data_IF_193571273512
#
_entry.id   IF_193571273512
#
_cell.length_a   1.000
_cell.length_b   1.000
_cell.length_c   1.000
_cell.angle_alpha   90.00
_cell.angle_beta   90.00
_cell.angle_gamma   90.00
#
_symmetry.space_group_name_H-M   'P 1'
#
loop_
_entity.id
_entity.type
_entity.pdbx_description
1 polymer ?
#
# COMPACT_ATOMS: atom_id res chain seq x y z
N UNK A 1 23.45 3.44 26.57
CA UNK A 1 22.98 1.49 27.14
C UNK A 1 21.66 1.75 26.94
N UNK A 2 21.48 1.34 25.29
CA UNK A 2 20.22 0.54 24.83
C UNK A 2 20.23 -0.59 24.99
N UNK A 3 19.81 -0.83 26.40
CA UNK A 3 19.40 -2.23 26.43
C UNK A 3 18.38 -2.89 25.86
N UNK A 4 18.72 -3.48 24.48
CA UNK A 4 17.42 -4.20 23.52
C UNK A 4 17.61 -5.93 24.59
N UNK A 5 16.04 -5.60 25.25
CA UNK A 5 15.66 -7.03 25.82
C UNK A 5 15.80 -8.04 24.77
N UNK A 6 16.73 -8.63 24.81
CA UNK A 6 16.82 -10.17 23.99
C UNK A 6 15.52 -11.60 24.81
N UNK A 7 14.54 -11.26 25.17
CA UNK A 7 13.42 -11.93 25.67
C UNK A 7 12.26 -12.31 24.67
N UNK A 8 12.01 -10.66 24.34
CA UNK A 8 11.16 -10.60 23.34
C UNK A 8 11.52 -11.53 21.88
N UNK A 9 12.93 -11.65 21.45
CA UNK A 9 12.62 -12.28 20.03
C UNK A 9 13.14 -13.65 19.68
N UNK A 10 12.95 -14.06 21.04
CA UNK A 10 12.92 -15.65 20.87
C UNK A 10 11.61 -16.10 21.09
N UNK A 11 11.11 -15.96 21.41
CA UNK A 11 9.26 -16.06 21.75
C UNK A 11 8.38 -15.49 20.67
N UNK A 12 9.16 -15.09 19.36
CA UNK A 12 8.68 -14.73 18.60
C UNK A 12 8.70 -15.34 17.25
N UNK A 13 9.73 -15.86 17.59
CA UNK A 13 10.34 -17.09 16.00
C UNK A 13 9.96 -18.04 16.18
N UNK A 14 10.04 -18.66 17.85
CA UNK A 14 9.39 -20.03 18.24
C UNK A 14 8.02 -19.93 18.09
N UNK A 15 7.06 -19.14 17.88
CA UNK A 15 5.52 -19.13 17.78
C UNK A 15 5.16 -18.59 16.44
N UNK A 16 6.12 -18.18 15.45
CA UNK A 16 5.98 -18.39 13.98
C UNK A 16 6.31 -19.58 13.46
N UNK A 17 7.70 -20.01 13.84
CA UNK A 17 7.60 -21.79 13.27
C UNK A 17 7.09 -22.96 13.97
N UNK A 18 5.94 -22.60 14.53
CA UNK A 18 4.96 -23.65 15.13
C UNK A 18 3.43 -23.42 14.67
N UNK A 19 3.18 -22.18 14.07
CA UNK A 19 1.69 -21.67 13.33
C UNK A 19 2.03 -22.81 12.09
N UNK A 20 1.13 -23.80 12.31
CA UNK A 20 0.01 -24.38 10.88
C UNK A 20 0.42 -23.15 10.16
N UNK A 21 0.84 -23.43 9.17
CA UNK A 21 0.70 -22.22 7.21
C UNK A 21 -0.81 -22.51 7.26
N UNK A 22 -0.97 -20.82 7.96
CA UNK A 22 -2.58 -20.63 7.46
C UNK A 22 -2.33 -19.46 6.54
N UNK A 23 -2.64 -19.65 5.43
CA UNK A 23 -3.33 -18.35 5.05
C UNK A 23 -3.61 -17.12 5.23
N UNK A 24 -3.27 -16.02 5.60
CA UNK A 24 -3.36 -14.70 5.69
C UNK A 24 -4.58 -14.01 4.61
N UNK A 25 -5.60 -13.69 5.53
CA UNK A 25 -6.49 -12.86 4.87
C UNK A 25 -5.68 -11.40 4.04
N UNK A 26 -6.18 -11.08 3.49
CA UNK A 26 -5.76 -9.73 2.67
C UNK A 26 -6.09 -8.71 4.03
N UNK A 27 -4.84 -7.95 4.92
CA UNK A 27 -5.26 -7.22 5.43
C UNK A 27 -5.74 -5.26 5.31
N UNK A 28 -5.68 -5.16 4.33
CA UNK A 28 -5.60 -3.71 3.47
C UNK A 28 -5.22 -3.73 2.09
N UNK A 29 -5.51 -2.51 1.78
CA UNK A 29 -5.50 -1.98 0.04
C UNK A 29 -4.60 -0.82 0.02
N UNK A 30 -3.66 -0.50 -0.89
CA UNK A 30 -3.70 0.68 -1.49
C UNK A 30 -5.33 1.61 -1.89
N UNK A 31 -5.85 3.26 -1.92
CA UNK A 31 -7.12 3.43 -1.93
C UNK A 31 -6.17 4.64 -2.72
N UNK A 32 -7.19 5.17 -4.18
CA UNK A 32 -6.55 6.15 -4.69
C UNK A 32 -8.36 6.55 -4.64
N UNK A 33 -7.75 8.47 -5.08
CA UNK A 33 -9.09 9.20 -5.38
C UNK A 33 -9.34 9.30 -6.80
N UNK A 34 -8.31 9.04 -7.78
CA UNK A 34 -8.00 9.00 -8.93
C UNK A 34 -6.72 8.14 -9.64
N UNK A 35 -6.57 7.65 -10.47
CA UNK A 35 -5.63 5.88 -11.03
C UNK A 35 -4.95 7.02 -11.68
N UNK A 36 -3.29 7.35 -11.41
CA UNK A 36 -2.19 8.37 -12.09
C UNK A 36 -2.10 7.46 -13.76
N UNK A 37 -2.11 6.55 -14.04
CA UNK A 37 -2.03 5.73 -15.86
C UNK A 37 -3.19 5.67 -16.00
N UNK A 38 -2.76 5.33 -17.37
CA UNK A 38 -3.88 5.06 -18.46
C UNK A 38 -4.91 3.61 -18.04
N UNK A 39 -4.31 2.94 -18.16
CA UNK A 39 -4.66 1.07 -17.08
C UNK A 39 -5.81 0.85 -16.64
N UNK A 40 -5.62 2.29 -15.28
CA UNK A 40 -6.61 2.31 -14.47
C UNK A 40 -7.65 3.72 -14.71
N UNK A 41 -7.35 3.89 -15.87
CA UNK A 41 -7.70 5.53 -15.76
C UNK A 41 -9.68 5.54 -16.10
N UNK A 42 -9.79 4.25 -16.69
CA UNK A 42 -11.40 4.12 -17.25
C UNK A 42 -12.45 4.28 -16.37
N UNK A 43 -11.81 3.80 -14.79
CA UNK A 43 -12.75 3.82 -13.67
C UNK A 43 -12.66 5.59 -12.57
N UNK A 44 -11.69 6.10 -13.18
CA UNK A 44 -11.72 7.49 -13.01
C UNK A 44 -12.94 8.36 -12.75
N UNK A 45 -13.60 8.39 -14.31
CA UNK A 45 -14.63 9.29 -13.96
C UNK A 45 -15.85 8.94 -13.24
N UNK A 46 -16.21 7.18 -12.50
CA UNK A 46 -16.80 7.81 -11.50
C UNK A 46 -16.54 7.94 -10.19
N UNK A 47 -15.28 7.93 -9.73
CA UNK A 47 -14.28 8.45 -9.03
C UNK A 47 -14.67 9.77 -8.91
N UNK A 48 -14.54 10.19 -9.71
CA UNK A 48 -14.47 11.90 -9.95
C UNK A 48 -15.68 12.50 -9.53
N UNK A 49 -16.67 11.80 -9.15
CA UNK A 49 -18.22 12.03 -8.94
C UNK A 49 -18.87 12.04 -7.60
N UNK A 50 -17.93 10.76 -7.11
CA UNK A 50 -17.97 10.91 -5.54
C UNK A 50 -18.18 11.58 -5.04
N UNK A 51 -19.48 11.39 -4.08
CA UNK A 51 -20.02 12.93 -2.73
C UNK A 51 -19.01 12.65 -1.78
N UNK A 52 -19.07 13.04 -0.52
CA UNK A 52 -18.12 12.99 0.71
C UNK A 52 -19.32 11.26 1.08
N UNK A 53 -20.13 11.38 0.87
CA UNK A 53 -21.33 10.39 1.89
C UNK A 53 -20.85 9.15 0.68
N UNK A 54 -20.74 9.28 -0.57
CA UNK A 54 -20.08 7.97 -1.39
C UNK A 54 -18.81 7.21 -1.17
N UNK A 55 -17.82 8.24 -0.52
CA UNK A 55 -16.47 8.23 -0.28
C UNK A 55 -16.29 7.14 1.49
N UNK A 56 -16.85 8.22 1.81
CA UNK A 56 -17.37 7.43 3.79
C UNK A 56 -18.33 5.90 3.34
N UNK A 57 -18.74 5.59 2.27
CA UNK A 57 -19.23 4.17 2.27
C UNK A 57 -18.33 3.31 2.08
N UNK A 58 -17.63 3.88 0.86
CA UNK A 58 -16.74 2.86 0.32
C UNK A 58 -15.70 2.44 1.45
N UNK A 59 -15.13 3.39 2.07
CA UNK A 59 -14.37 2.78 3.35
C UNK A 59 -15.07 1.97 4.38
N UNK A 60 -16.36 2.21 4.75
CA UNK A 60 -16.94 0.80 5.11
C UNK A 60 -17.25 -0.40 4.59
N UNK A 61 -17.41 -0.06 3.34
CA UNK A 61 -17.58 -1.20 2.54
C UNK A 61 -16.08 -2.22 2.62
N UNK A 62 -14.92 -1.75 2.47
CA UNK A 62 -14.11 -1.82 2.86
C UNK A 62 -13.36 -2.59 3.81
N UNK A 63 -14.29 -2.21 4.90
CA UNK A 63 -13.66 -2.48 6.28
C UNK A 63 -14.58 -3.91 6.64
N UNK A 64 -16.06 -4.04 5.78
CA UNK A 64 -16.68 -5.17 5.83
C UNK A 64 -15.98 -6.46 5.27
N UNK A 65 -14.97 -6.84 4.57
CA UNK A 65 -14.45 -7.70 3.99
C UNK A 65 -12.74 -7.99 4.75
N UNK A 66 -12.73 -7.26 6.11
CA UNK A 66 -12.19 -7.46 7.16
C UNK A 66 -10.86 -6.57 6.89
N UNK A 67 -10.56 -5.70 5.72
CA UNK A 67 -9.44 -4.70 5.75
C UNK A 67 -9.41 -4.20 6.92
N UNK A 68 -8.13 -3.48 7.81
CA UNK A 68 -7.81 -2.74 8.45
C UNK A 68 -6.78 -1.41 8.33
N UNK A 69 -5.98 -1.95 7.13
CA UNK A 69 -5.26 -1.02 6.59
C UNK A 69 -5.90 -0.10 5.35
N UNK A 70 -5.34 1.11 4.68
CA UNK A 70 -5.81 1.89 3.73
C UNK A 70 -4.33 2.46 3.43
N UNK A 71 -3.77 2.25 2.33
CA UNK A 71 -2.48 3.33 1.88
C UNK A 71 -2.80 4.24 0.39
N UNK A 72 -3.11 5.58 1.03
CA UNK A 72 -3.49 6.51 -0.30
C UNK A 72 -2.17 6.38 -1.07
N UNK A 73 -2.81 6.24 -2.10
CA UNK A 73 -1.57 5.87 -3.46
C UNK A 73 -1.05 7.40 -3.86
N UNK A 74 -1.35 8.57 -3.74
CA UNK A 74 -1.24 9.71 -3.98
C UNK A 74 -2.01 10.66 -3.61
N UNK A 75 -1.83 11.91 -3.07
CA UNK A 75 -2.41 13.44 -2.15
C UNK A 75 -2.74 13.64 -3.46
N UNK A 76 -1.98 14.08 -4.43
CA UNK A 76 -2.12 14.76 -5.19
C UNK A 76 -1.73 13.97 -6.61
N UNK A 77 -1.93 14.68 -8.28
CA UNK A 77 -1.88 14.39 -9.39
C UNK A 77 -0.95 15.18 -10.09
N UNK A 78 -0.37 14.95 -10.72
CA UNK A 78 0.83 16.29 -11.71
C UNK A 78 0.22 17.53 -10.68
N UNK A 79 1.09 17.62 -9.53
CA UNK A 79 1.31 18.61 -8.73
C UNK A 79 -0.51 19.41 -8.72
N UNK A 80 -1.57 18.76 -8.45
CA UNK A 80 -2.70 19.24 -8.23
C UNK A 80 -3.39 18.22 -6.52
N UNK A 81 -3.56 18.94 -5.88
CA UNK A 81 -4.16 18.58 -4.76
C UNK A 81 -5.64 17.49 -5.04
N UNK A 82 -5.72 16.49 -4.21
CA UNK A 82 -7.16 16.28 -3.82
C UNK A 82 -8.00 16.70 -2.87
N UNK A 83 -7.01 17.48 -1.68
CA UNK A 83 -8.16 17.87 -0.77
C UNK A 83 -7.65 19.53 -0.63
N UNK A 84 -8.26 20.51 0.03
CA UNK A 84 -8.13 21.81 -0.20
C UNK A 84 -6.96 21.92 0.08
N UNK A 85 -6.42 22.85 -0.36
CA UNK A 85 -4.20 23.03 -0.27
C UNK A 85 -4.73 24.38 -0.55
N UNK A 86 -3.32 25.17 0.34
CA UNK A 86 -2.60 26.52 0.10
C UNK A 86 -1.31 26.91 -0.97
N UNK A 87 -1.22 25.62 -1.42
CA UNK A 87 -0.09 24.83 -1.84
C UNK A 87 -0.44 25.43 -3.81
N UNK A 88 -1.43 24.42 -4.45
CA UNK A 88 -1.99 24.61 -5.87
C UNK A 88 -3.79 24.19 -5.63
N UNK A 89 -4.16 24.81 -6.90
CA UNK A 89 -5.52 24.35 -7.08
C UNK A 89 -5.85 23.04 -7.26
N UNK A 90 -6.72 22.27 -6.26
CA UNK A 90 -7.08 21.10 -6.08
C UNK A 90 -7.73 20.58 -7.57
N UNK A 91 -7.69 19.26 -7.76
CA UNK A 91 -8.23 18.39 -8.97
C UNK A 91 -9.84 18.65 -8.51
N UNK A 92 -10.70 19.05 -9.36
CA UNK A 92 -11.90 18.88 -9.26
C UNK A 92 -12.83 17.49 -9.17
N UNK A 93 -13.72 17.34 -7.79
CA UNK A 93 -14.16 16.29 -7.34
C UNK A 93 -15.44 16.18 -7.22
N UNK A 94 -16.44 15.43 -6.85
CA UNK A 94 -17.92 15.73 -6.58
C UNK A 94 -17.81 16.01 -4.83
N UNK A 95 -16.94 15.56 -3.94
CA UNK A 95 -16.29 16.10 -3.14
C UNK A 95 -15.56 17.12 -2.16
N UNK A 96 -16.14 18.10 -1.71
CA UNK A 96 -14.66 19.63 -1.86
C UNK A 96 -13.08 18.76 -1.12
N UNK A 97 -13.70 17.96 0.09
CA UNK A 97 -12.37 17.40 0.78
C UNK A 97 -12.24 15.98 1.04
N UNK A 98 -11.95 15.04 0.03
CA UNK A 98 -12.51 13.54 -0.05
C UNK A 98 -11.70 12.84 0.95
N UNK A 99 -9.88 13.92 1.24
CA UNK A 99 -9.59 13.11 2.16
C UNK A 99 -10.17 13.05 3.41
N UNK A 100 -10.95 14.42 3.53
CA UNK A 100 -11.51 14.85 5.26
C UNK A 100 -12.62 13.41 5.03
N UNK A 101 -12.89 13.44 4.38
CA UNK A 101 -14.30 12.77 3.97
C UNK A 101 -14.23 11.17 4.58
N UNK A 102 -12.77 10.55 3.67
CA UNK A 102 -12.66 8.77 3.97
C UNK A 102 -11.71 8.68 5.32
N UNK A 103 -10.89 9.77 6.30
CA UNK A 103 -10.47 9.62 7.54
C UNK A 103 -11.37 9.72 8.46
N UNK A 104 -12.47 10.55 8.44
CA UNK A 104 -13.56 10.28 9.18
C UNK A 104 -14.13 9.33 9.23
N UNK A 105 -14.33 8.47 8.02
CA UNK A 105 -15.38 7.49 8.12
C UNK A 105 -13.78 5.94 8.80
N UNK A 106 -12.72 6.24 8.39
CA UNK A 106 -11.72 5.76 8.36
C UNK A 106 -11.56 5.21 10.38
N UNK A 107 -11.89 6.72 11.05
CA UNK A 107 -11.97 6.86 12.23
C UNK A 107 -13.36 5.44 13.16
N UNK A 108 -14.53 6.18 12.34
CA UNK A 108 -15.56 5.34 12.97
C UNK A 108 -15.46 4.29 12.86
N UNK A 109 -14.73 3.71 11.91
CA UNK A 109 -14.78 2.14 11.39
C UNK A 109 -13.61 1.54 11.80
N UNK A 110 -12.62 1.96 12.72
CA UNK A 110 -11.58 1.76 13.12
C UNK A 110 -10.14 1.17 11.94
N UNK A 111 -9.82 1.41 10.68
CA UNK A 111 -9.52 1.74 9.45
C UNK A 111 -8.15 2.22 9.98
N UNK A 112 -6.87 1.88 10.00
CA UNK A 112 -5.35 2.41 10.05
C UNK A 112 -5.27 3.09 8.95
N UNK A 113 -5.37 4.79 8.23
CA UNK A 113 -4.63 4.97 7.46
C UNK A 113 -3.25 5.57 7.50
N UNK A 114 -2.72 5.41 6.03
CA UNK A 114 -1.26 5.88 5.72
C UNK A 114 -1.70 6.75 4.84
N UNK A 115 -1.34 8.09 5.05
CA UNK A 115 -1.63 9.55 3.90
C UNK A 115 0.12 9.40 2.71
N UNK A 116 -0.50 9.54 1.88
CA UNK A 116 0.74 10.14 0.54
C UNK A 116 1.18 11.05 0.79
N UNK A 117 2.45 11.41 0.66
CA UNK A 117 3.10 12.52 0.77
C UNK A 117 3.52 13.39 -0.78
N UNK A 118 3.19 12.80 -1.61
CA UNK A 118 3.89 12.81 -3.02
C UNK A 118 2.98 12.31 -4.20
N UNK A 119 3.53 12.60 -5.13
CA UNK A 119 3.11 13.09 -6.78
C UNK A 119 2.65 14.36 -7.17
N UNK A 120 3.67 15.16 -6.14
CA UNK A 120 3.60 17.12 -6.63
C UNK A 120 3.93 17.21 -8.11
N UNK A 121 5.02 16.51 -8.82
CA UNK A 121 5.48 16.63 -10.05
C UNK A 121 5.02 15.46 -11.11
N UNK A 122 5.31 15.56 -12.16
CA UNK A 122 4.75 14.96 -13.30
C UNK A 122 6.12 14.30 -13.90
N UNK A 123 7.02 13.91 -12.91
CA UNK A 123 8.25 13.45 -13.44
C UNK A 123 8.07 11.31 -13.26
N UNK A 124 8.85 11.04 -13.65
CA UNK A 124 8.97 9.48 -12.93
C UNK A 124 9.64 9.28 -11.92
N UNK A 125 9.11 7.97 -11.24
CA UNK A 125 9.61 7.85 -9.27
C UNK A 125 10.61 8.26 -9.24
N UNK A 126 11.77 7.85 -10.02
CA UNK A 126 13.26 7.72 -9.66
C UNK A 126 13.50 9.84 -9.58
N UNK A 127 13.23 10.15 -10.72
CA UNK A 127 13.31 11.90 -10.99
C UNK A 127 12.72 12.52 -10.01
N UNK A 128 11.67 12.07 -9.51
CA UNK A 128 10.62 12.82 -8.37
C UNK A 128 11.51 12.87 -7.05
N UNK A 129 12.11 11.49 -6.99
CA UNK A 129 13.04 11.65 -5.61
C UNK A 129 14.29 12.24 -5.82
N UNK A 130 15.05 12.91 -6.45
CA UNK A 130 16.20 14.19 -7.11
C UNK A 130 15.30 15.30 -7.04
N UNK A 131 14.51 15.65 -7.34
CA UNK A 131 14.02 17.21 -7.58
C UNK A 131 14.35 17.58 -6.13
N UNK A 132 14.72 18.94 -6.01
CA UNK A 132 14.41 19.45 -5.05
C UNK A 132 13.27 20.72 -5.20
N UNK A 133 13.13 20.82 -6.45
CA UNK A 133 11.68 21.76 -6.24
C UNK A 133 10.46 20.65 -5.90
N UNK A 134 10.11 19.45 -6.00
CA UNK A 134 9.26 18.71 -5.78
C UNK A 134 9.67 18.35 -4.25
N UNK A 135 10.56 18.04 -3.75
CA UNK A 135 11.16 18.06 -2.55
C UNK A 135 10.58 19.05 -1.69
N UNK A 136 10.77 20.13 -2.07
CA UNK A 136 10.52 22.02 -1.63
C UNK A 136 8.55 21.51 -1.36
N UNK A 137 7.98 21.00 -2.34
CA UNK A 137 6.88 21.10 -2.74
C UNK A 137 6.22 20.02 -1.74
N UNK A 138 6.64 18.60 -1.55
CA UNK A 138 6.22 18.12 -0.77
C UNK A 138 6.41 17.74 0.89
N UNK A 139 7.44 18.56 1.20
CA UNK A 139 7.66 18.77 2.41
C UNK A 139 6.24 19.91 2.86
N UNK A 140 6.35 20.67 2.21
CA UNK A 140 5.18 21.71 2.73
C UNK A 140 3.94 21.28 2.37
N UNK A 141 3.52 20.02 1.68
CA UNK A 141 2.06 19.82 1.92
C UNK A 141 2.37 18.27 2.98
N UNK A 142 3.51 18.09 3.07
CA UNK A 142 3.50 16.99 4.37
C UNK A 142 3.34 17.93 6.07
N UNK A 143 3.38 19.36 5.94
CA UNK A 143 3.06 20.08 6.84
C UNK A 143 1.52 20.81 6.90
N UNK A 144 0.68 21.11 5.47
CA UNK A 144 -0.18 21.22 5.54
C UNK A 144 -1.13 20.23 5.89
N UNK A 145 -0.56 18.29 5.36
CA UNK A 145 -1.23 17.56 5.82
C UNK A 145 -1.72 17.30 7.02
N UNK A 146 -0.05 17.35 8.27
CA UNK A 146 -0.46 17.34 8.94
C UNK A 146 -1.13 17.96 9.99
N UNK A 147 -1.04 19.44 9.94
CA UNK A 147 -2.03 20.34 10.45
C UNK A 147 -3.27 20.26 10.11
N UNK A 148 -3.56 19.79 9.05
CA UNK A 148 -5.10 19.75 8.90
C UNK A 148 -5.69 18.60 9.16
N UNK A 149 -4.86 16.96 9.45
CA UNK A 149 -5.42 15.41 9.44
C UNK A 149 -4.79 14.98 10.34
N UNK A 150 -3.61 15.25 10.52
CA UNK A 150 -3.35 14.24 12.29
C UNK A 150 -4.16 14.25 13.27
N UNK A 151 -4.83 14.89 13.19
CA UNK A 151 -6.20 14.82 14.93
C UNK A 151 -6.80 13.76 14.92
N UNK A 152 -6.87 13.04 13.12
CA UNK A 152 -7.83 11.76 13.22
C UNK A 152 -6.73 10.67 13.82
N UNK A 153 -7.29 9.93 14.59
CA UNK A 153 -7.04 8.67 15.07
C UNK A 153 -6.65 7.48 14.50
N UNK A 154 -7.28 7.57 13.16
CA UNK A 154 -6.84 6.43 12.26
C UNK A 154 -5.57 7.16 11.03
N UNK A 155 -5.19 8.31 11.23
CA UNK A 155 -3.71 8.79 10.89
C UNK A 155 -2.48 7.81 11.40
N UNK A 156 -2.51 7.17 10.67
CA UNK A 156 -1.65 5.47 11.35
C UNK A 156 0.06 6.23 10.69
N UNK A 157 0.12 6.67 9.76
CA UNK A 157 1.31 6.95 8.95
C UNK A 157 1.42 7.24 7.81
N UNK A 158 2.83 7.31 7.07
CA UNK A 158 2.85 8.02 5.72
C UNK A 158 3.06 7.00 4.55
N UNK A 159 2.71 6.97 3.55
CA UNK A 159 3.48 6.21 2.32
C UNK A 159 3.97 7.33 1.75
N UNK A 160 5.30 6.64 1.34
CA UNK A 160 6.23 7.89 0.42
C UNK A 160 6.17 6.70 -0.90
N UNK A 161 5.00 7.41 -1.85
CA UNK A 161 4.88 6.29 -3.05
C UNK A 161 6.20 6.52 -4.29
N UNK A 162 7.14 7.40 -4.20
CA UNK A 162 8.08 6.95 -5.37
C UNK A 162 8.88 6.00 -4.83
N UNK A 163 8.13 4.90 -5.55
CA UNK A 163 8.84 3.55 -5.98
C UNK A 163 9.91 3.45 -5.95
N UNK A 164 10.30 2.34 -5.86
CA UNK A 164 12.16 1.98 -5.80
C UNK A 164 11.80 0.87 -6.34
N UNK A 165 12.74 0.79 -7.65
CA UNK A 165 13.03 -0.40 -8.26
C UNK A 165 14.19 -1.15 -7.86
N UNK A 166 14.20 -2.43 -7.89
CA UNK A 166 14.95 -3.21 -6.98
C UNK A 166 16.25 -3.90 -8.23
N UNK A 167 17.11 -3.38 -8.65
CA UNK A 167 17.69 -3.82 -9.65
C UNK A 167 19.13 -3.24 -9.73
N UNK A 168 20.37 -4.06 -9.13
CA UNK A 168 19.57 -5.06 -8.12
C UNK A 168 19.51 -4.60 -6.43
N UNK A 169 19.75 -4.00 -6.66
CA UNK A 169 19.26 -3.32 -5.28
C UNK A 169 18.98 -1.64 -5.02
N UNK A 170 18.64 -1.27 -3.64
CA UNK A 170 18.15 0.24 -4.01
C UNK A 170 19.17 1.19 -4.53
N UNK A 171 19.01 1.91 -5.02
CA UNK A 171 19.70 2.80 -5.60
C UNK A 171 20.13 4.21 -4.61
N UNK A 172 20.80 4.80 -4.86
CA UNK A 172 21.18 5.70 -3.15
C UNK A 172 20.38 7.13 -3.42
N UNK A 173 19.74 7.28 -4.33
CA UNK A 173 18.64 8.42 -4.73
C UNK A 173 17.63 7.98 -3.58
N UNK A 174 17.42 6.71 -3.68
CA UNK A 174 15.72 6.22 -3.10
C UNK A 174 16.02 5.76 -1.11
N UNK A 175 17.39 5.49 -0.90
CA UNK A 175 17.87 5.12 0.35
C UNK A 175 17.79 6.62 0.88
N UNK A 176 18.32 7.49 0.04
CA UNK A 176 18.26 9.25 0.60
C UNK A 176 17.10 9.81 0.67
N UNK A 177 16.11 9.36 -0.45
CA UNK A 177 14.84 10.54 -0.42
C UNK A 177 14.07 9.76 1.12
N UNK A 178 14.37 8.67 1.58
CA UNK A 178 13.16 7.58 2.16
C UNK A 178 13.44 8.09 3.75
N UNK A 179 15.04 8.17 3.85
CA UNK A 179 15.68 8.94 5.38
C UNK A 179 15.62 10.38 5.14
N UNK A 180 15.58 11.00 4.33
CA UNK A 180 15.35 12.60 4.28
C UNK A 180 13.91 13.06 4.98
N UNK A 181 12.74 11.74 4.18
CA UNK A 181 11.37 12.11 3.96
C UNK A 181 10.99 11.29 5.35
N UNK A 182 11.94 10.20 6.37
CA UNK A 182 11.21 9.58 7.50
C UNK A 182 11.32 10.95 8.43
N UNK A 183 12.83 11.40 8.26
CA UNK A 183 13.21 12.35 9.44
C UNK A 183 12.45 13.49 9.16
N UNK A 184 11.70 13.96 8.39
CA UNK A 184 10.82 15.61 8.44
C UNK A 184 9.38 15.06 8.61
N UNK A 185 8.78 13.36 8.37
CA UNK A 185 7.50 13.15 8.50
C UNK A 185 7.44 12.76 10.42
N UNK A 186 9.06 11.81 11.28
CA UNK A 186 8.91 12.25 12.52
C UNK A 186 9.30 13.65 13.18
N UNK A 187 9.38 14.48 12.57
CA UNK A 187 9.38 16.09 13.87
C UNK A 187 7.53 16.54 13.49
N UNK A 188 7.10 16.03 11.88
CA UNK A 188 5.75 16.58 11.83
C UNK A 188 5.00 15.87 12.86
N UNK A 189 5.15 14.55 13.25
CA UNK A 189 4.03 13.60 13.36
C UNK A 189 5.34 12.34 14.15
N UNK A 190 5.30 12.35 15.13
CA UNK A 190 6.57 11.62 16.32
C UNK A 190 5.94 10.38 15.90
N UNK A 191 4.40 10.04 16.29
CA UNK A 191 4.45 8.54 16.91
C UNK A 191 3.92 7.77 15.73
N UNK A 192 3.67 8.67 14.56
CA UNK A 192 3.30 7.84 12.94
C UNK A 192 4.37 6.94 12.97
N UNK A 193 3.96 6.21 11.83
CA UNK A 193 5.08 5.00 11.25
C UNK A 193 5.38 5.31 9.49
N UNK A 194 6.38 5.25 9.19
CA UNK A 194 6.70 4.79 7.58
C UNK A 194 6.42 4.01 6.73
N UNK A 195 5.77 3.76 5.52
CA UNK A 195 6.01 2.59 4.27
C UNK A 195 6.23 3.00 3.16
N UNK A 196 7.37 1.93 2.87
CA UNK A 196 7.43 2.25 1.27
C UNK A 196 6.73 0.54 0.21
N UNK A 197 6.92 0.70 -0.75
CA UNK A 197 6.72 -0.18 -1.31
C UNK A 197 7.11 -0.72 -2.83
N UNK A 198 8.24 -1.29 -2.45
CA UNK A 198 9.41 -1.67 -4.01
C UNK A 198 8.90 -3.08 -4.51
N UNK A 199 8.92 -2.74 -5.74
CA UNK A 199 8.94 -3.71 -7.08
C UNK A 199 10.57 -4.24 -7.51
N UNK A 200 10.00 -5.07 -8.33
CA UNK A 200 11.27 -6.20 -8.88
C UNK A 200 12.01 -6.86 -8.31
N UNK A 201 11.06 -7.75 -7.14
CA UNK A 201 11.84 -8.65 -6.53
C UNK A 201 13.01 -10.10 -7.03
N UNK A 202 12.01 -9.96 -8.12
CA UNK A 202 12.98 -11.14 -8.93
C UNK A 202 14.63 -10.68 -9.98
N UNK A 203 14.74 -9.39 -9.69
CA UNK A 203 15.95 -8.66 -10.19
C UNK A 203 16.76 -8.59 -8.97
N UNK A 204 16.24 -8.47 -8.09
CA UNK A 204 16.60 -7.81 -6.47
C UNK A 204 17.82 -9.21 -6.02
N UNK A 205 19.19 -8.63 -5.70
CA UNK A 205 20.08 -9.80 -5.18
C UNK A 205 20.18 -9.52 -3.54
N UNK A 206 19.71 -10.40 -2.55
CA UNK A 206 19.18 -10.35 -1.19
C UNK A 206 20.87 -10.81 -0.22
N UNK A 207 21.36 -10.46 -0.53
CA UNK A 207 23.46 -10.73 0.35
C UNK A 207 23.76 -9.42 1.21
N UNK A 208 24.45 -9.68 1.52
CA UNK A 208 24.57 -8.71 2.88
C UNK A 208 25.07 -6.99 2.44
N UNK A 209 24.86 -6.85 1.41
CA UNK A 209 24.93 -5.09 0.56
C UNK A 209 23.37 -4.93 0.89
N UNK A 210 22.46 -5.87 0.01
CA UNK A 210 21.24 -5.70 0.56
C UNK A 210 20.27 -5.39 1.86
N UNK A 211 21.29 -6.63 3.18
CA UNK A 211 20.94 -6.19 4.42
C UNK A 211 21.50 -5.10 5.00
N UNK A 212 22.84 -4.65 4.68
CA UNK A 212 23.04 -3.51 4.67
C UNK A 212 22.33 -2.21 4.50
N UNK A 213 21.41 -2.36 3.40
CA UNK A 213 20.90 -1.16 2.35
C UNK A 213 19.70 -1.00 3.99
N UNK A 214 19.01 -2.00 4.30
CA UNK A 214 17.74 -2.26 5.18
C UNK A 214 17.80 -1.30 6.22
N UNK A 215 19.73 -2.15 6.82
CA UNK A 215 19.93 -1.58 8.37
C UNK A 215 19.82 0.22 8.41
N UNK A 216 20.25 0.72 7.05
CA UNK A 216 20.47 2.14 7.16
C UNK A 216 19.07 2.69 6.72
N UNK A 217 18.12 2.03 6.06
CA UNK A 217 16.83 2.81 5.71
C UNK A 217 16.01 3.01 7.34
N UNK A 218 15.75 4.24 7.42
CA UNK A 218 14.55 4.89 7.99
C UNK A 218 13.50 4.42 8.08
N UNK A 219 13.04 3.36 7.84
CA UNK A 219 11.55 3.15 7.82
C UNK A 219 11.28 1.92 8.46
N UNK A 220 9.99 1.91 8.77
CA UNK A 220 8.67 1.15 9.45
C UNK A 220 8.40 -0.10 8.92
N UNK A 221 7.60 -0.10 7.86
CA UNK A 221 7.20 -1.50 6.69
C UNK A 221 7.96 -0.86 5.28
N UNK A 222 8.06 -2.64 4.97
CA UNK A 222 8.44 -2.45 3.68
C UNK A 222 7.36 -3.75 3.09
N UNK A 223 6.41 -2.91 2.24
CA UNK A 223 5.30 -3.68 1.81
C UNK A 223 5.72 -3.84 -0.15
N UNK A 224 6.71 -5.30 0.01
CA UNK A 224 7.10 -5.57 -1.44
C UNK A 224 5.97 -6.04 -2.49
N UNK A 225 5.84 -5.23 -3.45
CA UNK A 225 5.11 -5.87 -4.87
C UNK A 225 5.36 -6.99 -5.28
N UNK A 226 4.67 -8.12 -4.98
CA UNK A 226 4.71 -9.51 -5.30
C UNK A 226 4.63 -9.93 -6.85
N UNK A 227 4.47 -8.70 -7.92
CA UNK A 227 4.70 -8.91 -9.26
C UNK A 227 3.90 -9.58 -10.24
N UNK A 228 3.04 -10.00 -9.78
CA UNK A 228 2.43 -11.50 -10.53
C UNK A 228 1.42 -10.90 -11.48
N UNK A 229 0.87 -9.84 -10.96
CA UNK A 229 -0.42 -9.08 -11.91
C UNK A 229 0.27 -8.37 -13.30
N UNK A 230 1.20 -8.05 -13.37
CA UNK A 230 2.32 -6.73 -13.38
C UNK A 230 3.13 -8.16 -14.69
N UNK A 231 3.06 -9.06 -14.38
CA UNK A 231 3.92 -10.53 -14.74
C UNK A 231 5.53 -10.34 -15.07
N UNK A 232 5.97 -9.51 -13.82
CA UNK A 232 7.31 -9.76 -13.29
C UNK A 232 7.60 -10.73 -12.61
N UNK A 233 6.85 -11.33 -11.78
CA UNK A 233 7.17 -12.34 -11.06
C UNK A 233 6.45 -13.82 -11.59
N UNK A 234 6.69 -14.88 -11.17
CA UNK A 234 5.73 -15.85 -11.53
C UNK A 234 5.11 -16.53 -10.21
N UNK A 235 3.62 -16.76 -10.45
CA UNK A 235 3.50 -16.59 -9.37
C UNK A 235 3.95 -18.05 -8.15
N UNK A 236 4.73 -18.95 -9.11
CA UNK A 236 5.34 -20.81 -8.80
C UNK A 236 6.72 -20.00 -8.03
N UNK A 237 7.37 -18.91 -8.04
CA UNK A 237 8.36 -18.29 -7.70
C UNK A 237 8.63 -17.35 -6.32
N UNK A 238 7.54 -16.86 -6.38
CA UNK A 238 6.59 -15.70 -5.46
C UNK A 238 7.00 -16.42 -3.88
N UNK A 239 6.56 -17.55 -3.35
CA UNK A 239 7.40 -18.24 -2.70
C UNK A 239 8.40 -18.08 -1.82
N UNK A 240 9.48 -18.54 -2.88
CA UNK A 240 10.60 -18.76 -3.25
C UNK A 240 11.34 -16.98 -3.08
N UNK A 241 10.94 -15.71 -3.40
CA UNK A 241 11.47 -14.52 -3.11
C UNK A 241 10.76 -13.61 -1.72
N UNK A 242 9.56 -14.09 -1.40
CA UNK A 242 9.04 -13.70 0.27
C UNK A 242 10.30 -14.83 1.11
N UNK A 243 10.52 -15.66 0.48
CA UNK A 243 11.60 -16.91 1.84
C UNK A 243 13.00 -16.15 2.21
N UNK A 244 13.31 -15.19 0.61
CA UNK A 244 14.48 -15.05 0.91
C UNK A 244 14.72 -13.36 1.77
N UNK A 245 13.96 -12.60 1.14
CA UNK A 245 12.90 -11.52 1.53
C UNK A 245 12.85 -11.56 3.13
N UNK A 246 11.72 -12.13 3.52
CA UNK A 246 12.07 -12.34 5.27
C UNK A 246 13.41 -12.86 5.55
N UNK A 247 14.62 -13.61 5.29
CA UNK A 247 15.78 -13.98 5.73
C UNK A 247 16.22 -12.63 5.58
N UNK A 248 16.41 -11.80 4.93
CA UNK A 248 16.99 -10.65 4.87
C UNK A 248 16.72 -9.54 5.82
N UNK A 249 15.69 -9.14 6.34
CA UNK A 249 14.81 -8.80 6.92
C UNK A 249 15.11 -9.40 8.64
N UNK A 250 15.03 -10.28 8.52
CA UNK A 250 15.23 -10.91 10.24
C UNK A 250 16.64 -10.68 10.46
N UNK A 251 17.66 -10.83 9.25
CA UNK A 251 18.98 -10.68 9.65
C UNK A 251 19.44 -9.18 9.79
N UNK A 252 18.34 -8.13 8.72
CA UNK A 252 18.66 -6.80 9.09
C UNK A 252 18.16 -6.13 10.72
N UNK A 253 16.93 -6.83 10.96
CA UNK A 253 16.58 -6.65 12.55
C UNK A 253 15.71 -5.15 12.13
N UNK A 254 15.30 -4.51 10.90
CA UNK A 254 14.98 -3.14 11.04
C UNK A 254 13.86 -2.57 10.97
N UNK A 255 13.49 -3.33 9.51
CA UNK A 255 11.21 -3.21 8.61
C UNK A 255 10.85 -4.10 8.79
N UNK A 256 9.69 -4.02 9.77
CA UNK A 256 8.87 -5.09 9.53
C UNK A 256 8.40 -5.22 7.75
N UNK A 257 8.42 -6.80 7.72
CA UNK A 257 7.85 -6.81 6.34
C UNK A 257 6.54 -7.35 6.15
N UNK A 258 6.24 -6.55 4.71
CA UNK A 258 4.80 -6.92 4.39
C UNK A 258 4.98 -7.28 3.22
N UNK A 259 3.47 -7.93 2.47
CA UNK A 259 3.29 -8.16 1.05
C UNK A 259 2.63 -6.89 0.43
N UNK A 260 2.23 -6.54 -0.98
CA UNK A 260 1.36 -6.08 -1.82
C UNK A 260 1.20 -6.94 -2.77
N UNK A 261 -0.04 -7.71 -2.61
CA UNK A 261 -0.28 -8.63 -3.65
C UNK A 261 -1.10 -8.11 -4.88
N UNK A 262 -1.22 -8.19 -5.91
CA UNK A 262 -1.66 -7.56 -7.03
C UNK A 262 -2.96 -8.49 -7.33
N UNK A 263 -4.09 -7.71 -6.99
CA UNK A 263 -5.43 -8.58 -7.31
C UNK A 263 -6.02 -8.19 -9.38
N UNK A 264 -4.80 -7.53 -9.91
CA UNK A 264 -5.11 -7.76 -11.47
C UNK A 264 -4.16 -8.23 -12.06
N UNK A 265 -5.24 -8.31 -13.60
CA UNK A 265 -4.01 -8.39 -14.72
C UNK A 265 -4.03 -7.73 -15.74
N UNK A 266 -3.35 -7.15 -16.72
CA UNK A 266 -3.27 -6.64 -18.01
C UNK A 266 -4.28 -7.42 -18.76
N UNK A 267 -5.09 -6.55 -19.43
CA UNK A 267 -5.90 -7.03 -20.16
C UNK A 267 -5.77 -7.86 -21.30
N UNK A 268 -4.34 -7.37 -22.31
CA UNK A 268 -3.67 -7.72 -23.22
C UNK A 268 -2.61 -8.18 -23.06
N UNK A 269 -2.30 -8.96 -21.89
CA UNK A 269 -1.22 -9.67 -20.82
C UNK A 269 0.29 -8.82 -20.69
N UNK A 270 0.07 -7.77 -21.21
CA UNK A 270 1.25 -6.51 -21.11
C UNK A 270 1.25 -5.46 -20.72
N UNK A 271 -0.34 -5.27 -21.16
CA UNK A 271 -0.76 -3.67 -21.27
C UNK A 271 -2.24 -3.57 -21.09
N UNK A 272 -3.12 -2.72 -21.78
CA UNK A 272 -4.25 -2.45 -21.94
C UNK A 272 -4.88 -2.24 -20.55
N UNK A 273 -6.12 -2.26 -20.03
CA UNK A 273 -6.85 -2.23 -18.98
C UNK A 273 -6.40 -2.97 -17.82
N UNK A 274 -6.41 -2.74 -16.40
CA UNK A 274 -5.88 -3.23 -15.35
C UNK A 274 -7.28 -3.89 -14.75
N UNK A 275 -7.29 -5.59 -15.44
CA UNK A 275 -8.78 -6.14 -14.88
C UNK A 275 -8.88 -7.44 -13.79
N UNK A 276 -9.76 -7.42 -13.21
CA UNK A 276 -9.68 -8.05 -11.98
C UNK A 276 -9.34 -9.31 -12.48
N UNK A 277 -8.57 -10.30 -11.23
CA UNK A 277 -8.28 -11.65 -11.20
C UNK A 277 -9.23 -12.34 -10.58
N UNK A 278 -9.19 -13.78 -10.97
CA UNK A 278 -9.99 -14.60 -10.44
C UNK A 278 -9.37 -14.84 -8.96
N UNK A 279 -9.83 -15.26 -8.01
CA UNK A 279 -9.51 -15.49 -6.60
C UNK A 279 -8.96 -16.98 -6.71
N UNK A 280 -9.96 -17.63 -7.32
CA UNK A 280 -9.60 -19.05 -6.75
C UNK A 280 -8.58 -19.67 -7.38
N UNK A 281 -8.41 -18.97 -9.05
CA UNK A 281 -7.03 -19.87 -9.93
C UNK A 281 -5.91 -19.02 -9.43
N UNK A 282 -6.12 -17.69 -9.20
CA UNK A 282 -4.81 -16.95 -8.67
C UNK A 282 -4.36 -16.10 -7.11
N UNK A 283 -5.28 -15.34 -7.01
CA UNK A 283 -5.09 -14.78 -5.81
C UNK A 283 -4.97 -15.41 -4.60
N UNK A 284 -5.74 -16.43 -4.36
CA UNK A 284 -5.34 -17.56 -2.94
C UNK A 284 -4.51 -17.92 -3.14
N UNK A 285 -3.64 -18.48 -4.08
CA UNK A 285 -2.09 -18.68 -4.47
C UNK A 285 -1.11 -18.08 -4.39
N UNK A 286 -1.83 -17.01 -4.85
CA UNK A 286 -0.48 -15.41 -3.75
C UNK A 286 -0.10 -15.50 -2.68
N UNK A 287 -1.80 -15.24 -1.97
CA UNK A 287 -1.35 -15.01 -0.47
C UNK A 287 -1.08 -16.67 0.40
N UNK A 288 -1.39 -17.89 -0.18
CA UNK A 288 -0.59 -18.78 0.56
C UNK A 288 0.79 -18.77 0.25
N UNK A 289 1.39 -18.32 -1.11
CA UNK A 289 2.61 -17.93 -1.49
C UNK A 289 3.52 -17.15 -0.18
N UNK A 290 2.99 -15.90 -0.25
CA UNK A 290 3.18 -14.78 0.85
C UNK A 290 3.21 -15.09 2.14
N UNK A 291 1.75 -15.39 2.89
CA UNK A 291 1.85 -15.70 4.02
C UNK A 291 2.51 -16.32 4.87
N UNK A 292 3.17 -16.84 4.54
CA UNK A 292 4.31 -17.97 5.80
C UNK A 292 5.63 -16.59 6.49
N UNK A 293 6.07 -15.41 5.78
CA UNK A 293 7.09 -15.04 5.36
C UNK A 293 6.97 -13.56 6.15
N UNK A 294 5.72 -13.06 6.00
CA UNK A 294 5.42 -11.75 5.86
C UNK A 294 4.33 -11.26 7.07
N UNK A 295 4.00 -9.90 7.68
CA UNK A 295 3.33 -9.61 8.69
C UNK A 295 2.13 -9.77 8.91
N UNK A 296 1.92 -8.74 7.57
CA UNK A 296 0.44 -8.42 7.11
C UNK A 296 0.75 -8.76 5.36
N UNK A 297 -0.50 -8.77 4.56
CA UNK A 297 -1.22 -8.56 3.12
C UNK A 297 -1.58 -7.41 2.50
N UNK A 298 -1.21 -6.66 2.05
CA UNK A 298 -1.91 -5.42 1.75
C UNK A 298 -2.26 -6.26 -0.09
N UNK A 299 -3.12 -5.61 -0.53
CA UNK A 299 -3.50 -5.58 -1.72
C UNK A 299 -3.24 -3.93 -2.80
N UNK A 300 -3.13 -4.23 -4.18
CA UNK A 300 -2.94 -3.85 -5.07
C UNK A 300 -4.21 -4.03 -6.15
N UNK A 301 -5.11 -3.45 -6.08
CA UNK A 301 -5.91 -2.60 -5.28
C UNK A 301 -7.52 -3.10 -4.87
N UNK A 302 -8.08 -2.52 -3.85
CA UNK A 302 -10.08 -2.53 -3.66
C UNK A 302 -10.38 -1.90 -4.98
N UNK A 303 -10.16 -0.33 -5.28
CA UNK A 303 -10.60 0.56 -5.69
C UNK A 303 -10.62 0.36 -7.60
N UNK A 304 -11.46 0.24 -7.71
CA UNK A 304 -11.52 -0.43 -9.88
C UNK A 304 -11.80 -1.82 -9.52
N UNK A 305 -10.95 -2.97 -8.88
CA UNK A 305 -10.86 -4.05 -8.87
C UNK A 305 -11.37 -4.76 -8.38
N UNK A 306 -12.11 -4.49 -6.89
CA UNK A 306 -12.68 -5.26 -5.81
C UNK A 306 -14.31 -4.40 -5.73
N UNK A 307 -15.15 -4.68 -6.21
CA UNK A 307 -16.69 -3.71 -5.43
C UNK A 307 -17.89 -4.49 -4.84
N UNK A 308 -18.56 -4.27 -3.87
CA UNK A 308 -19.44 -4.63 -3.52
C UNK A 308 -20.70 -4.39 -4.64
N UNK A 309 -21.45 -5.37 -4.51
CA UNK A 309 -22.62 -5.36 -5.47
C UNK A 309 -23.85 -4.75 -4.87
N UNK A 310 -24.52 -4.25 -5.86
CA UNK A 310 -25.95 -3.35 -5.46
C UNK A 310 -25.94 -2.29 -4.72
N UNK A 311 -24.67 -2.01 -5.00
CA UNK A 311 -23.97 -0.47 -4.48
C UNK A 311 -24.35 0.71 -5.74
N UNK A 312 -24.37 2.08 -5.33
CA UNK A 312 -24.08 3.07 -5.96
C UNK A 312 -22.72 3.55 -6.12
N UNK A 313 -21.59 3.03 -5.54
CA UNK A 313 -20.20 3.17 -5.62
C UNK A 313 -19.70 2.31 -6.10
N UNK A 314 -20.29 1.53 -7.25
CA UNK A 314 -19.19 0.75 -8.02
C UNK A 314 -18.54 1.93 -9.16
N UNK A 315 -17.36 1.13 -9.15
CA UNK A 315 -16.17 1.92 -9.99
C UNK A 315 -15.47 0.81 -10.46
N UNK A 316 -14.99 0.24 -11.82
CA UNK A 316 -14.04 -0.68 -12.73
C UNK A 316 -15.10 -1.75 -13.30
N UNK A 317 -14.29 -2.27 -13.32
CA UNK A 317 -14.84 -3.45 -14.80
C UNK A 317 -15.86 -4.56 -14.30
N UNK A 318 -16.79 -4.92 -14.07
CA UNK A 318 -17.82 -5.60 -13.63
C UNK A 318 -17.86 -6.60 -13.20
N UNK A 319 -16.03 -7.70 -13.41
CA UNK A 319 -16.16 -8.77 -12.91
C UNK A 319 -15.49 -8.65 -11.33
N UNK A 320 -15.21 -7.03 -11.30
CA UNK A 320 -14.45 -6.46 -10.20
C UNK A 320 -15.67 -7.76 -8.60
N UNK A 321 -16.99 -7.12 -9.17
CA UNK A 321 -18.12 -7.72 -8.26
C UNK A 321 -18.05 -9.45 -7.85
N UNK A 322 -17.47 -9.78 -9.03
CA UNK A 322 -17.25 -11.50 -8.92
C UNK A 322 -16.47 -11.74 -8.12
N UNK A 323 -14.77 -10.55 -8.10
CA UNK A 323 -13.83 -10.82 -6.67
C UNK A 323 -14.01 -10.62 -5.50
N UNK A 324 -15.17 -9.94 -5.47
CA UNK A 324 -15.44 -9.26 -3.63
C UNK A 324 -16.42 -10.48 -3.37
N UNK A 325 -17.20 -11.29 -4.36
CA UNK A 325 -18.10 -12.20 -4.05
C UNK A 325 -17.05 -13.62 -3.75
N UNK A 326 -15.98 -13.61 -4.35
CA UNK A 326 -15.30 -15.00 -4.31
C UNK A 326 -14.62 -14.76 -2.82
N UNK A 327 -13.80 -13.60 -2.72
CA UNK A 327 -12.86 -13.02 -1.67
C UNK A 327 -13.82 -13.08 -0.36
N UNK A 328 -15.31 -12.93 -0.52
CA UNK A 328 -15.86 -12.25 0.61
C UNK A 328 -16.53 -13.68 1.25
N UNK A 329 -16.97 -14.53 0.63
CA UNK A 329 -16.75 -16.21 0.28
C UNK A 329 -15.82 -16.85 1.35
N UNK A 330 -14.65 -16.68 1.08
CA UNK A 330 -13.48 -17.23 1.09
C UNK A 330 -13.42 -16.55 2.79
N UNK A 331 -13.26 -15.20 2.65
CA UNK A 331 -12.88 -14.48 4.41
C UNK A 331 -13.79 -15.05 5.17
N UNK A 332 -15.05 -15.40 4.80
CA UNK A 332 -16.21 -15.95 5.75
C UNK A 332 -16.09 -17.04 6.57
N UNK A 333 -15.38 -18.01 5.24
CA UNK A 333 -15.03 -19.57 5.58
C UNK A 333 -13.66 -19.46 6.77
N UNK A 334 -12.76 -18.82 6.10
CA UNK A 334 -11.73 -18.31 6.90
C UNK A 334 -11.72 -18.08 8.53
N UNK A 335 -12.64 -17.02 8.68
CA UNK A 335 -13.27 -16.00 9.96
C UNK A 335 -13.83 -17.60 10.90
N UNK A 336 -14.88 -18.30 10.40
CA UNK A 336 -15.17 -19.47 11.02
C UNK A 336 -14.36 -20.27 11.77
N UNK A 337 -13.60 -20.56 10.94
CA UNK A 337 -12.35 -21.56 11.30
C UNK A 337 -11.29 -20.92 12.46
N UNK A 338 -10.86 -19.62 12.67
CA UNK A 338 -10.38 -19.00 13.81
C UNK A 338 -11.27 -18.69 14.99
N UNK A 339 -12.46 -18.96 15.15
CA UNK A 339 -13.39 -18.98 16.37
C UNK A 339 -13.39 -20.41 16.80
#
# INVERSE_FOLDING_TARGET
>A
EISCSLVGSEMCIRDRLCSDKKTKPISGSWFEFQHSAAEGGYWNEALAHFTADQWRRKVFEIREVGMEYLVLMGVARAGKPFYPSKIAPRIPMGCDDPLEAVLSAADECGIKFFVSNDFWGDLDAYNMMLDKGVQTVRFQAMEEIAERYSHHACFYGWYFPNEAMLQPYFVDACVNYVNETAAFAQRLTPNCVNLIAPYFIKEARFDDHFVRQLEKMNIDIIAYQDGVGVNHTSLEDSAKFYEILYKAHEKACRARLWADVELFYFEDGTGGNLLPADFGKRIIRQLEAVSPYVDKVLCYQYLGIMNKPDTDIVAGHPDSIKLYEQYTEWYNHYQKKCE
#
